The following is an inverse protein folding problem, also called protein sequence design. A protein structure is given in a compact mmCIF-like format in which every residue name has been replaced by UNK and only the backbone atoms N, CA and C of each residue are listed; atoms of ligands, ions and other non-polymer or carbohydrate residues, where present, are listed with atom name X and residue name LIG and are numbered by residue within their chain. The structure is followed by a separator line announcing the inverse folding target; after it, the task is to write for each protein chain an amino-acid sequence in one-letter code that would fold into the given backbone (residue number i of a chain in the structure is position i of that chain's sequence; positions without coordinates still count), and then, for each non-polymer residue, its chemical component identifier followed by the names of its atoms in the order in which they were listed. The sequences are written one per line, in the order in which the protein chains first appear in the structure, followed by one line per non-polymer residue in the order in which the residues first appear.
data_IF_817324482495
#
_entry.id   IF_817324482495
#
_cell.length_a   1.000
_cell.length_b   1.000
_cell.length_c   1.000
_cell.angle_alpha   90.00
_cell.angle_beta   90.00
_cell.angle_gamma   90.00
#
_symmetry.space_group_name_H-M   'P 1'
#
loop_
_entity.id
_entity.type
_entity.pdbx_description
1 polymer ?
#
# COMPACT_ATOMS: atom_id res chain seq x y z
N UNK A 1 13.87 -1.29 -5.41
CA UNK A 1 12.93 -1.39 -4.77
C UNK A 1 12.81 -3.33 -4.66
N UNK A 2 13.33 -3.73 -3.34
CA UNK A 2 13.21 -4.91 -2.86
C UNK A 2 11.58 -5.82 -3.04
N UNK A 3 11.01 -4.81 -3.23
CA UNK A 3 9.19 -5.39 -3.23
C UNK A 3 8.50 -4.92 -4.60
N UNK A 4 8.45 -6.21 -5.12
CA UNK A 4 7.57 -5.00 -6.54
C UNK A 4 6.58 -6.11 -6.73
N UNK A 5 5.56 -5.14 -7.11
CA UNK A 5 3.61 -5.69 -7.10
C UNK A 5 3.55 -5.94 -8.28
N UNK A 6 2.84 -6.80 -8.28
CA UNK A 6 1.76 -7.52 -9.62
C UNK A 6 0.54 -7.28 -9.09
N UNK A 7 -0.33 -7.23 -10.83
CA UNK A 7 -1.79 -7.20 -10.53
C UNK A 7 -2.20 -8.39 -11.92
N UNK A 8 -2.89 -8.61 -11.59
CA UNK A 8 -3.74 -9.75 -13.19
C UNK A 8 -4.48 -8.63 -13.51
N UNK A 9 -4.40 -9.44 -15.35
CA UNK A 9 -5.15 -8.63 -15.73
C UNK A 9 -6.94 -9.26 -15.67
N UNK A 10 -7.97 -8.45 -16.08
CA UNK A 10 -9.12 -8.53 -16.35
C UNK A 10 -9.26 -8.99 -17.66
N UNK A 11 -10.68 -10.18 -18.10
CA UNK A 11 -11.12 -10.68 -19.29
C UNK A 11 -10.95 -9.50 -20.41
N UNK A 12 -10.75 -8.52 -20.00
CA UNK A 12 -10.53 -7.25 -21.44
C UNK A 12 -8.79 -7.05 -21.75
N UNK A 13 -8.06 -7.54 -20.46
CA UNK A 13 -6.66 -7.87 -20.74
C UNK A 13 -5.91 -6.51 -19.90
N UNK A 14 -6.58 -5.57 -19.34
CA UNK A 14 -6.21 -4.36 -18.17
C UNK A 14 -6.08 -4.88 -17.61
N UNK A 15 -4.61 -4.34 -16.48
CA UNK A 15 -4.37 -4.66 -15.18
C UNK A 15 -5.73 -4.23 -14.60
N UNK A 16 -6.08 -4.99 -13.53
CA UNK A 16 -7.69 -5.26 -12.97
C UNK A 16 -7.43 -4.31 -11.39
N UNK A 17 -6.98 -3.40 -11.05
CA UNK A 17 -6.50 -2.72 -9.57
C UNK A 17 -8.50 -3.05 -9.30
N UNK A 18 -8.23 -3.54 -7.87
CA UNK A 18 -9.56 -3.85 -7.38
C UNK A 18 -10.16 -2.42 -7.10
N UNK A 19 -11.00 -1.77 -7.84
CA UNK A 19 -11.93 -1.20 -7.75
C UNK A 19 -12.79 -1.25 -6.77
N UNK A 20 -12.06 -0.83 -5.26
CA UNK A 20 -13.00 -0.14 -4.05
C UNK A 20 -13.90 -1.23 -3.85
N UNK A 21 -13.88 -3.04 -3.15
CA UNK A 21 -14.02 -3.73 -2.88
C UNK A 21 -13.72 -4.16 -1.33
N UNK A 22 -14.45 -4.52 -0.44
CA UNK A 22 -13.57 -4.99 0.38
C UNK A 22 -11.86 -5.99 0.71
N UNK A 23 -12.08 -6.72 -0.21
CA UNK A 23 -10.70 -7.68 -0.60
C UNK A 23 -9.66 -6.57 -1.30
N UNK A 24 -9.89 -5.40 -2.26
CA UNK A 24 -9.41 -4.46 -2.36
C UNK A 24 -8.38 -3.83 -1.97
N UNK A 25 -9.08 -3.17 -0.78
CA UNK A 25 -8.65 -2.09 0.25
C UNK A 25 -7.55 -3.28 1.21
N UNK A 26 -8.28 -4.81 1.48
CA UNK A 26 -7.63 -5.43 2.63
C UNK A 26 -6.22 -5.97 1.58
N UNK A 27 -6.05 -6.04 0.37
CA UNK A 27 -5.34 -6.73 -0.47
C UNK A 27 -3.84 -5.13 -0.42
N UNK A 28 -4.49 -3.88 -0.54
CA UNK A 28 -3.18 -2.96 -0.55
C UNK A 28 -3.07 -2.79 0.44
N UNK A 29 -3.18 -3.01 1.76
CA UNK A 29 -2.97 -2.68 2.90
C UNK A 29 -2.08 -3.74 3.49
N UNK A 30 -2.22 -4.88 3.17
CA UNK A 30 -1.08 -5.95 3.37
C UNK A 30 0.01 -5.63 2.38
N UNK A 31 0.06 -4.99 1.17
CA UNK A 31 0.95 -4.90 0.08
C UNK A 31 1.85 -3.59 0.84
N UNK A 32 1.03 -2.43 1.39
CA UNK A 32 1.72 -1.63 2.55
C UNK A 32 2.60 -1.81 3.69
N UNK A 33 1.96 -3.05 3.94
CA UNK A 33 2.91 -3.65 5.54
C UNK A 33 4.26 -4.47 4.92
N UNK A 34 3.63 -5.00 3.82
CA UNK A 34 4.85 -6.28 3.22
C UNK A 34 6.27 -4.44 2.86
N UNK A 35 5.84 -3.92 1.84
CA UNK A 35 6.47 -2.27 1.76
C UNK A 35 7.40 -2.25 2.61
N UNK A 36 6.49 -1.91 4.01
CA UNK A 36 7.20 -1.22 5.18
C UNK A 36 8.03 -2.45 5.66
N UNK A 37 7.36 -3.61 5.74
CA UNK A 37 8.52 -4.57 6.43
C UNK A 37 9.90 -4.95 5.37
N UNK A 38 9.75 -4.99 4.12
CA UNK A 38 10.96 -5.57 3.44
C UNK A 38 11.54 -4.32 2.06
N UNK A 39 10.85 -3.27 1.90
CA UNK A 39 11.99 -2.07 0.68
C UNK A 39 13.00 -1.71 1.37
N UNK A 40 13.46 -1.38 2.77
CA UNK A 40 14.90 -1.66 2.84
C UNK A 40 15.63 -2.37 2.47
N UNK A 41 15.11 -3.79 2.44
CA UNK A 41 15.93 -5.45 2.34
C UNK A 41 16.89 -5.36 1.30
N UNK A 42 17.73 -6.12 0.86
CA UNK A 42 18.42 -6.25 -0.31
C UNK A 42 17.89 -7.42 -1.17
N UNK A 43 16.94 -7.85 -0.57
CA UNK A 43 16.20 -9.38 -0.85
C UNK A 43 15.03 -8.91 -1.62
N UNK A 44 14.48 -9.65 -3.46
CA UNK A 44 13.73 -9.00 -3.96
C UNK A 44 12.77 -10.07 -3.53
N UNK A 45 11.31 -9.51 -3.21
CA UNK A 45 10.15 -10.25 -2.99
C UNK A 45 8.96 -9.22 -4.24
N UNK A 46 8.42 -10.29 -4.83
CA UNK A 46 7.04 -10.38 -5.58
C UNK A 46 6.06 -10.25 -5.28
N UNK A 47 4.65 -9.42 -5.03
CA UNK A 47 4.11 -9.76 -4.96
C UNK A 47 2.58 -9.88 -5.82
N UNK A 48 1.64 -10.88 -6.26
CA UNK A 48 0.96 -10.49 -7.36
C UNK A 48 -0.21 -10.81 -6.28
N UNK A 49 -0.90 -9.40 -7.27
CA UNK A 49 -2.07 -9.27 -6.21
C UNK A 49 -3.35 -9.94 -7.23
N UNK A 50 -4.59 -10.50 -7.01
CA UNK A 50 -5.42 -10.85 -7.56
C UNK A 50 -5.42 -11.57 -8.63
N UNK A 51 -4.53 -12.87 -8.51
CA UNK A 51 -4.34 -13.72 -9.62
C UNK A 51 -5.43 -14.05 -10.14
N UNK A 52 -5.77 -14.77 -11.31
CA UNK A 52 -7.19 -15.01 -11.67
C UNK A 52 -6.94 -16.51 -11.70
N UNK A 53 -5.62 -17.34 -12.33
CA UNK A 53 -5.51 -19.01 -12.45
C UNK A 53 -4.18 -19.20 -11.75
N UNK A 54 -4.35 -20.16 -10.21
CA UNK A 54 -5.98 -19.97 -9.77
C UNK A 54 -6.10 -18.47 -8.89
N UNK A 55 -7.94 -18.59 -8.43
CA UNK A 55 -8.19 -17.28 -8.38
C UNK A 55 -7.84 -16.93 -6.81
N UNK A 56 -6.65 -16.78 -6.46
CA UNK A 56 -5.97 -16.60 -5.72
C UNK A 56 -5.66 -14.61 -5.14
N UNK A 57 -5.75 -14.37 -3.82
CA UNK A 57 -5.89 -13.01 -3.38
C UNK A 57 -4.85 -12.34 -3.78
N UNK A 58 -2.94 -12.94 -2.93
CA UNK A 58 -2.52 -12.36 -3.22
C UNK A 58 -1.52 -13.45 -2.91
N UNK A 59 -0.38 -13.35 -3.76
CA UNK A 59 0.73 -14.82 -3.88
C UNK A 59 2.09 -13.96 -3.71
N UNK A 60 2.91 -13.97 -3.03
CA UNK A 60 4.18 -13.88 -2.38
C UNK A 60 5.40 -14.65 -3.06
N UNK A 61 6.30 -14.13 -3.60
CA UNK A 61 7.83 -14.87 -4.46
C UNK A 61 8.82 -14.62 -3.55
N UNK A 62 9.13 -14.90 -2.63
CA UNK A 62 10.78 -15.14 -2.37
C UNK A 62 12.27 -15.35 -3.52
N UNK A 63 12.92 -15.21 -2.83
CA UNK A 63 14.39 -15.89 -3.10
C UNK A 63 14.28 -17.39 -3.07
N UNK A 64 13.63 -17.93 -1.98
CA UNK A 64 13.22 -19.14 -1.08
C UNK A 64 11.81 -20.23 -1.00
N UNK A 65 10.90 -19.36 -1.38
CA UNK A 65 9.50 -19.72 -1.00
C UNK A 65 8.43 -19.12 -1.87
N UNK A 66 7.45 -19.60 -2.14
CA UNK A 66 5.90 -19.40 -2.46
C UNK A 66 5.19 -19.33 -1.20
N UNK A 67 4.51 -17.86 -1.06
CA UNK A 67 3.42 -17.64 0.11
C UNK A 67 2.15 -17.29 -1.00
N UNK A 68 1.27 -18.26 -0.50
CA UNK A 68 -0.30 -18.15 -1.21
C UNK A 68 -1.52 -17.73 -0.21
N UNK A 69 -2.06 -16.77 0.02
CA UNK A 69 -2.77 -15.95 0.70
C UNK A 69 -4.47 -16.06 0.23
N UNK A 70 -5.09 -16.57 0.92
CA UNK A 70 -6.86 -16.25 0.19
C UNK A 70 -7.16 -14.92 1.50
N UNK A 71 -7.72 -14.03 1.26
CA UNK A 71 -8.43 -12.97 2.31
C UNK A 71 -9.97 -13.48 2.64
N UNK A 72 -10.54 -13.03 4.05
CA UNK A 72 -11.55 -13.57 4.14
C UNK A 72 -11.95 -11.93 5.21
N UNK A 73 -13.13 -11.37 5.18
CA UNK A 73 -13.75 -10.38 5.59
C UNK A 73 -14.77 -11.09 6.53
N UNK A 74 -14.89 -10.97 7.55
CA UNK A 74 -16.01 -11.55 8.41
C UNK A 74 -15.25 -11.33 9.72
N UNK A 75 -16.78 -10.52 10.69
CA UNK A 75 -16.36 -10.17 11.76
C UNK A 75 -17.00 -11.33 13.02
N UNK A 76 -16.57 -11.31 13.98
CA UNK A 76 -16.76 -12.25 15.23
C UNK A 76 -15.81 -13.54 15.34
N UNK A 77 -16.35 -14.63 16.09
CA UNK A 77 -15.88 -15.58 16.64
C UNK A 77 -15.20 -16.86 15.46
N UNK A 78 -14.56 -16.61 14.96
CA UNK A 78 -14.03 -18.22 13.76
C UNK A 78 -13.71 -19.45 14.69
N UNK A 79 -14.61 -20.44 13.88
CA UNK A 79 -14.98 -21.53 14.48
C UNK A 79 -15.21 -22.56 13.57
N UNK A 80 -14.87 -23.56 13.12
CA UNK A 80 -15.00 -25.14 12.36
C UNK A 80 -15.87 -26.06 13.18
N UNK A 81 -17.07 -26.37 11.80
CA UNK A 81 -18.26 -27.03 12.16
C UNK A 81 -17.41 -29.16 11.95
N UNK A 82 -18.50 -29.73 12.53
CA UNK A 82 -18.50 -31.33 12.20
C UNK A 82 -18.75 -31.00 10.70
N UNK A 83 -18.57 -30.54 9.86
CA UNK A 83 -19.08 -31.01 8.15
C UNK A 83 -17.48 -30.26 7.54
N UNK A 84 -16.66 -30.19 8.52
CA UNK A 84 -15.41 -29.44 7.90
C UNK A 84 -15.71 -27.65 7.53
N UNK A 85 -17.18 -26.86 7.78
CA UNK A 85 -17.34 -25.78 7.43
C UNK A 85 -16.77 -24.64 8.27
N UNK A 86 -16.32 -23.51 7.84
CA UNK A 86 -15.80 -22.69 8.44
C UNK A 86 -16.76 -21.63 9.00
N UNK A 87 -16.96 -21.07 9.67
CA UNK A 87 -17.79 -20.27 10.22
C UNK A 87 -17.39 -18.97 11.12
N UNK A 88 -18.17 -18.29 10.86
CA UNK A 88 -17.69 -16.36 11.98
C UNK A 88 -18.94 -15.67 12.67
N UNK A 89 -19.10 -16.86 13.81
CA UNK A 89 -20.57 -16.88 14.68
C UNK A 89 -21.33 -17.15 14.23
N UNK A 90 -22.75 -16.83 13.78
CA UNK A 90 -23.51 -17.56 12.54
C UNK A 90 -22.94 -17.86 11.39
N UNK A 91 -22.28 -16.66 10.58
CA UNK A 91 -22.26 -16.71 9.10
C UNK A 91 -21.21 -17.99 8.55
N UNK A 92 -21.34 -18.61 7.82
CA UNK A 92 -20.71 -19.42 7.40
C UNK A 92 -19.58 -18.54 5.98
N UNK A 93 -18.54 -18.78 6.27
CA UNK A 93 -17.40 -18.41 5.89
C UNK A 93 -17.32 -19.21 4.38
N UNK A 94 -17.69 -18.61 3.50
CA UNK A 94 -17.13 -18.75 2.00
C UNK A 94 -15.91 -19.61 1.07
N UNK A 95 -15.86 -20.25 0.64
CA UNK A 95 -14.66 -21.13 -0.01
C UNK A 95 -14.75 -20.88 -1.45
N UNK A 96 -13.67 -20.23 -2.50
CA UNK A 96 -14.46 -20.08 -3.94
C UNK A 96 -15.38 -19.59 -4.24
N UNK A 97 -15.81 -19.45 -5.44
CA UNK A 97 -17.37 -19.37 -6.29
C UNK A 97 -17.89 -20.79 -5.71
N UNK A 98 -19.05 -20.93 -5.26
CA UNK A 98 -20.05 -21.70 -4.98
C UNK A 98 -19.93 -23.16 -6.02
N UNK A 99 -19.61 -22.68 -7.11
CA UNK A 99 -19.04 -24.10 -8.25
C UNK A 99 -17.52 -24.79 -7.91
N UNK A 100 -16.80 -24.46 -7.31
CA UNK A 100 -15.45 -24.89 -7.15
C UNK A 100 -15.65 -26.01 -5.83
N UNK A 101 -16.88 -26.02 -5.01
CA UNK A 101 -16.95 -27.33 -4.42
C UNK A 101 -15.86 -27.30 -2.43
N UNK A 102 -15.25 -26.26 -2.45
CA UNK A 102 -14.28 -26.65 -1.27
C UNK A 102 -15.11 -26.62 -0.19
N UNK A 103 -14.52 -27.10 0.67
CA UNK A 103 -15.37 -27.33 2.47
C UNK A 103 -15.14 -25.94 3.01
N UNK A 104 -13.87 -25.46 2.87
CA UNK A 104 -13.28 -24.51 3.96
C UNK A 104 -12.17 -23.31 3.00
N UNK A 105 -11.91 -22.57 3.62
CA UNK A 105 -11.21 -21.33 2.92
C UNK A 105 -9.22 -22.46 3.26
N UNK A 106 -9.11 -23.21 3.97
CA UNK A 106 -7.91 -23.93 4.30
C UNK A 106 -7.97 -24.58 2.83
N UNK A 107 -8.95 -25.74 2.43
CA UNK A 107 -9.30 -25.99 1.08
C UNK A 107 -8.66 -25.74 0.02
N UNK A 108 -9.32 -24.51 0.20
CA UNK A 108 -9.46 -23.26 -0.76
C UNK A 108 -8.26 -23.09 -1.48
N UNK A 109 -7.25 -22.05 -0.31
CA UNK A 109 -5.66 -22.03 -0.58
C UNK A 109 -5.01 -23.13 -0.83
N UNK A 110 -4.60 -24.46 -0.72
CA UNK A 110 -3.67 -25.67 -0.20
C UNK A 110 -3.75 -26.15 -2.44
N UNK A 111 -5.64 -25.36 -2.53
CA UNK A 111 -5.49 -26.58 -3.78
C UNK A 111 -5.26 -24.97 -5.09
N UNK A 112 -5.13 -23.80 -4.21
CA UNK A 112 -4.28 -22.88 -5.23
C UNK A 112 -2.72 -23.14 -5.00
N UNK A 113 -2.15 -23.71 -3.43
CA UNK A 113 -0.95 -23.78 -3.95
C UNK A 113 -0.55 -24.67 -4.80
N UNK A 114 -1.55 -25.85 -4.74
CA UNK A 114 -1.24 -27.04 -5.53
C UNK A 114 -1.10 -26.38 -6.74
N UNK A 115 -1.67 -25.66 -7.53
CA UNK A 115 -1.96 -25.41 -9.13
C UNK A 115 -0.46 -24.93 -9.04
N UNK A 116 -0.17 -23.82 -8.57
CA UNK A 116 0.51 -22.99 -8.67
C UNK A 116 2.25 -23.94 -8.72
N UNK A 117 2.07 -24.80 -7.66
CA UNK A 117 3.25 -25.92 -7.69
C UNK A 117 3.53 -26.65 -8.59
N UNK A 118 2.29 -26.92 -9.29
CA UNK A 118 1.91 -27.99 -10.26
C UNK A 118 3.23 -26.65 -11.32
N UNK A 119 2.53 -25.82 -11.84
CA UNK A 119 3.23 -24.89 -12.86
C UNK A 119 4.70 -24.25 -12.99
N UNK A 120 4.99 -24.76 -11.49
CA UNK A 120 6.12 -24.27 -11.00
C UNK A 120 7.23 -25.27 -11.24
N UNK A 121 7.10 -26.41 -10.37
CA UNK A 121 7.75 -27.73 -10.42
C UNK A 121 7.44 -29.07 -11.29
N UNK A 122 5.99 -28.84 -11.51
CA UNK A 122 6.29 -30.35 -12.25
C UNK A 122 6.23 -30.04 -14.17
N UNK A 123 6.79 -28.91 -14.49
CA UNK A 123 7.04 -29.09 -16.11
C UNK A 123 8.40 -29.93 -16.51
N UNK A 124 7.38 -30.88 -17.25
CA UNK A 124 8.62 -32.01 -17.86
C UNK A 124 9.84 -31.44 -18.88
N UNK A 125 9.39 -30.33 -18.72
CA UNK A 125 10.68 -29.01 -19.55
C UNK A 125 10.87 -27.98 -18.75
N UNK A 126 11.35 -27.78 -17.85
CA UNK A 126 11.31 -26.17 -17.10
C UNK A 126 11.61 -25.40 -18.34
N UNK A 127 11.56 -23.97 -18.37
CA UNK A 127 11.58 -23.32 -19.52
C UNK A 127 13.30 -23.22 -19.23
N UNK A 128 14.18 -22.68 -20.15
CA UNK A 128 15.50 -22.04 -19.61
C UNK A 128 16.03 -21.01 -19.07
N UNK A 129 14.95 -20.16 -18.83
CA UNK A 129 15.28 -19.22 -17.83
C UNK A 129 14.59 -19.74 -16.19
N UNK A 130 14.02 -20.71 -15.59
CA UNK A 130 14.19 -21.70 -14.38
C UNK A 130 14.86 -22.40 -14.62
N UNK A 131 16.47 -22.84 -14.91
CA UNK A 131 17.04 -23.75 -14.24
C UNK A 131 17.12 -24.34 -13.30
N UNK A 132 17.26 -25.78 -13.09
CA UNK A 132 17.22 -26.70 -11.94
C UNK A 132 16.78 -27.96 -12.04
N UNK A 133 17.17 -28.58 -10.97
CA UNK A 133 16.75 -29.94 -10.77
C UNK A 133 15.37 -30.53 -10.20
N UNK A 134 14.98 -31.16 -10.91
CA UNK A 134 13.28 -31.37 -9.95
C UNK A 134 13.32 -31.26 -8.75
N UNK A 135 14.50 -32.58 -8.17
CA UNK A 135 14.93 -32.38 -7.07
C UNK A 135 15.27 -31.07 -6.16
N UNK A 136 15.59 -30.41 -6.51
CA UNK A 136 15.92 -29.11 -6.15
C UNK A 136 14.73 -28.27 -6.16
N UNK A 137 13.42 -28.29 -6.42
CA UNK A 137 12.29 -27.66 -6.41
C UNK A 137 11.38 -28.65 -5.67
N UNK A 138 11.83 -30.10 -5.39
CA UNK A 138 11.08 -30.59 -4.60
C UNK A 138 10.82 -29.87 -3.00
N UNK A 139 12.04 -29.16 -2.32
CA UNK A 139 12.43 -28.47 -1.72
C UNK A 139 12.30 -26.95 -1.09
N UNK A 140 11.50 -26.42 -2.19
CA UNK A 140 11.10 -25.49 -2.54
C UNK A 140 9.94 -24.99 -1.58
N UNK A 141 10.19 -23.97 -0.76
CA UNK A 141 8.73 -23.63 0.02
C UNK A 141 7.07 -23.51 -0.48
N UNK A 142 6.58 -23.81 0.23
CA UNK A 142 5.05 -24.04 0.04
C UNK A 142 4.77 -23.43 1.45
N UNK A 143 3.61 -21.84 1.48
CA UNK A 143 3.22 -21.35 2.98
C UNK A 143 2.04 -21.05 2.18
N UNK A 144 1.08 -21.71 2.68
CA UNK A 144 -0.45 -21.26 2.41
C UNK A 144 -0.91 -20.55 3.89
N UNK A 145 -1.75 -19.22 3.60
CA UNK A 145 -2.79 -18.61 4.94
C UNK A 145 -4.19 -18.33 4.17
N UNK A 146 -4.92 -18.11 5.36
CA UNK A 146 -6.06 -17.70 5.30
C UNK A 146 -5.63 -15.99 5.93
N UNK A 147 -5.96 -15.20 5.87
CA UNK A 147 -5.86 -13.67 6.70
C UNK A 147 -7.00 -13.48 6.72
N UNK A 148 -7.45 -13.21 8.22
CA UNK A 148 -8.80 -12.71 8.38
C UNK A 148 -8.52 -11.10 8.64
N UNK A 149 -9.51 -10.28 7.36
CA UNK A 149 -9.17 -9.01 7.74
C UNK A 149 -10.22 -7.98 8.08
N UNK A 150 -11.26 -8.18 8.42
CA UNK A 150 -12.16 -7.86 9.43
C UNK A 150 -11.47 -7.42 11.03
N UNK A 151 -11.51 -6.06 11.68
CA UNK A 151 -10.92 -5.97 13.14
C UNK A 151 -11.35 -6.90 14.09
N UNK A 152 -13.00 -6.83 14.38
CA UNK A 152 -13.56 -7.40 14.92
C UNK A 152 -13.40 -9.27 14.78
N UNK A 153 -12.39 -9.96 13.76
CA UNK A 153 -12.36 -11.16 13.63
C UNK A 153 -11.72 -11.75 15.07
N UNK A 154 -12.43 -12.82 15.38
CA UNK A 154 -11.76 -13.50 16.73
C UNK A 154 -11.03 -14.99 16.37
N UNK A 155 -9.99 -14.96 16.09
CA UNK A 155 -9.19 -16.44 15.44
C UNK A 155 -8.48 -16.63 16.38
N UNK A 156 -7.47 -16.67 17.29
CA UNK A 156 -6.78 -16.84 18.29
C UNK A 156 -6.92 -18.33 18.84
N UNK A 157 -7.95 -18.45 19.81
CA UNK A 157 -8.29 -19.69 19.56
C UNK A 157 -8.37 -21.05 18.86
N UNK A 158 -9.23 -20.46 17.19
CA UNK A 158 -9.39 -21.25 16.41
C UNK A 158 -8.09 -21.57 15.79
N UNK A 159 -7.20 -20.58 16.02
CA UNK A 159 -5.43 -20.53 14.77
C UNK A 159 -4.93 -22.12 15.76
N UNK A 160 -5.25 -21.52 17.13
CA UNK A 160 -4.87 -22.37 17.94
C UNK A 160 -5.21 -24.41 18.14
N UNK A 161 -6.54 -24.45 17.79
CA UNK A 161 -6.74 -25.64 17.79
C UNK A 161 -6.62 -25.99 16.09
N UNK A 162 -6.84 -25.74 15.25
CA UNK A 162 -5.94 -25.73 14.47
C UNK A 162 -4.34 -26.65 14.50
N UNK A 163 -3.91 -25.45 15.05
CA UNK A 163 -2.22 -26.10 15.08
C UNK A 163 -2.56 -27.95 15.82
N UNK A 164 -3.31 -27.88 16.66
CA UNK A 164 -3.59 -29.06 17.61
C UNK A 164 -4.38 -30.07 16.37
N UNK A 165 -4.82 -29.81 15.34
CA UNK A 165 -5.53 -31.14 14.63
C UNK A 165 -4.39 -31.30 13.24
N UNK A 166 -4.07 -30.26 12.79
CA UNK A 166 -3.42 -30.53 11.42
C UNK A 166 -1.52 -30.67 11.95
N UNK A 167 -1.39 -32.05 11.76
CA UNK A 167 -0.03 -32.45 11.27
C UNK A 167 0.29 -31.96 10.01
N UNK A 168 1.79 -31.47 9.79
CA UNK A 168 1.80 -31.34 8.75
C UNK A 168 1.58 -32.36 7.56
N UNK A 169 0.86 -32.07 6.52
CA UNK A 169 0.39 -33.02 5.22
C UNK A 169 1.73 -32.30 4.25
N UNK A 170 2.15 -33.94 4.07
CA UNK A 170 3.28 -34.05 2.78
C UNK A 170 4.92 -34.30 2.74
N UNK A 171 5.48 -32.79 3.15
CA UNK A 171 6.11 -32.66 3.80
C UNK A 171 6.89 -31.25 4.31
N UNK A 172 8.04 -31.65 5.45
CA UNK A 172 8.48 -30.44 5.90
C UNK A 172 8.11 -29.00 5.66
N UNK A 173 8.33 -28.75 4.29
CA UNK A 173 8.23 -27.48 4.19
C UNK A 173 7.19 -26.49 3.56
N UNK A 174 5.42 -27.46 3.55
CA UNK A 174 4.59 -27.34 3.53
C UNK A 174 4.36 -26.50 4.82
N UNK A 175 3.28 -25.47 4.71
CA UNK A 175 2.49 -24.86 6.40
C UNK A 175 1.30 -23.99 5.77
N UNK A 176 0.36 -24.24 6.67
CA UNK A 176 -0.58 -23.48 6.66
C UNK A 176 -0.27 -22.69 8.29
N UNK A 177 -1.27 -21.30 7.93
CA UNK A 177 -1.44 -20.41 9.19
C UNK A 177 -2.73 -19.93 9.26
N UNK A 178 -3.69 -19.43 9.99
CA UNK A 178 -4.35 -18.38 9.70
C UNK A 178 -3.66 -17.38 10.69
N UNK A 179 -3.98 -16.11 10.04
CA UNK A 179 -3.27 -14.69 10.04
C UNK A 179 -4.34 -13.30 10.33
N UNK A 180 -3.93 -12.09 11.24
CA UNK A 180 -4.64 -11.22 10.70
C UNK A 180 -3.25 -10.37 9.95
N UNK A 181 -4.22 -9.51 9.65
CA UNK A 181 -3.08 -8.82 8.54
C UNK A 181 -1.78 -8.21 8.88
N UNK A 182 -1.95 -7.89 10.75
CA UNK A 182 -0.07 -7.74 11.27
C UNK A 182 0.53 -8.72 11.34
N UNK A 183 0.24 -9.71 10.88
CA UNK A 183 0.96 -11.24 11.46
C UNK A 183 1.94 -11.70 9.73
N UNK A 184 1.39 -11.11 8.93
CA UNK A 184 1.61 -10.99 7.15
C UNK A 184 3.17 -11.14 6.85
N UNK A 185 3.84 -9.61 7.97
CA UNK A 185 5.38 -9.45 7.23
C UNK A 185 5.75 -11.10 8.13
N UNK A 186 5.72 -11.32 9.12
CA UNK A 186 6.69 -12.31 10.10
C UNK A 186 6.06 -13.38 8.98
N UNK A 187 4.87 -13.75 8.88
CA UNK A 187 5.04 -15.24 8.22
C UNK A 187 5.76 -15.28 6.28
N UNK A 188 5.35 -14.04 5.88
CA UNK A 188 6.25 -13.79 4.58
C UNK A 188 7.84 -13.84 4.87
N UNK A 189 8.29 -13.14 6.20
CA UNK A 189 9.91 -13.58 6.34
C UNK A 189 10.40 -14.82 6.39
N UNK A 190 9.17 -15.74 7.05
CA UNK A 190 9.58 -17.43 7.50
C UNK A 190 10.06 -18.22 5.61
N UNK A 191 9.41 -17.55 4.63
CA UNK A 191 9.42 -18.24 3.76
C UNK A 191 11.17 -18.17 3.14
N UNK A 192 11.77 -17.14 4.20
CA UNK A 192 13.66 -17.42 4.00
C UNK A 192 13.98 -17.64 5.06
N UNK A 193 13.41 -18.17 6.28
CA UNK A 193 14.14 -18.38 7.23
C UNK A 193 13.56 -20.04 7.76
N UNK A 194 14.94 -21.23 7.83
CA UNK A 194 14.47 -22.54 8.25
C UNK A 194 15.83 -22.12 9.38
N UNK A 195 16.03 -22.41 10.62
CA UNK A 195 16.57 -22.64 11.82
C UNK A 195 16.90 -24.27 11.77
N UNK A 196 17.63 -24.76 10.39
CA UNK A 196 17.61 -26.46 10.41
C UNK A 196 18.42 -26.30 12.07
N UNK A 197 18.20 -26.93 12.82
CA UNK A 197 18.78 -27.40 14.02
C UNK A 197 19.24 -28.89 13.62
N UNK A 198 19.37 -29.56 12.55
CA UNK A 198 19.47 -30.97 12.51
C UNK A 198 20.84 -30.54 11.65
N UNK A 199 22.45 -31.35 11.77
CA UNK A 199 23.28 -31.38 11.43
C UNK A 199 23.48 -32.48 10.67
N UNK A 200 22.42 -32.15 8.97
CA UNK A 200 22.93 -32.38 7.85
C UNK A 200 23.72 -31.31 6.96
N UNK A 201 25.28 -31.89 6.81
CA UNK A 201 26.07 -31.40 6.32
C UNK A 201 25.52 -31.88 4.79
N UNK A 202 25.11 -30.53 3.87
CA UNK A 202 24.76 -30.35 2.34
C UNK A 202 23.85 -29.48 2.06
N UNK A 203 22.81 -28.45 3.57
CA UNK A 203 22.00 -27.55 2.93
C UNK A 203 22.06 -26.48 2.07
N UNK A 204 22.33 -26.44 0.97
CA UNK A 204 21.64 -25.19 0.22
C UNK A 204 20.44 -25.46 -0.36
N UNK A 205 18.92 -24.89 0.10
CA UNK A 205 18.09 -24.59 -0.90
C UNK A 205 18.57 -24.04 -2.32
N UNK A 206 17.60 -24.42 -2.96
CA UNK A 206 17.59 -23.68 -4.21
C UNK A 206 17.02 -22.34 -4.15
N UNK A 207 17.78 -21.21 -4.50
CA UNK A 207 17.23 -20.16 -4.70
C UNK A 207 16.85 -19.10 -5.71
N UNK A 208 16.11 -18.55 -6.06
CA UNK A 208 15.59 -17.79 -7.01
C UNK A 208 16.39 -16.63 -6.96
N UNK A 209 17.21 -16.08 -8.25
CA UNK A 209 17.57 -15.37 -8.83
C UNK A 209 16.35 -13.95 -9.35
N UNK A 210 16.89 -12.29 -8.80
CA UNK A 210 16.21 -11.55 -8.90
C UNK A 210 15.07 -11.82 -10.32
N UNK A 211 15.73 -11.88 -11.42
CA UNK A 211 15.14 -12.25 -12.64
C UNK A 211 14.03 -13.38 -12.92
N UNK A 212 14.65 -14.52 -11.90
CA UNK A 212 13.27 -15.72 -12.12
C UNK A 212 12.21 -14.97 -11.48
N UNK A 213 12.56 -14.58 -10.39
CA UNK A 213 11.37 -14.05 -9.57
C UNK A 213 10.46 -13.23 -10.34
N UNK A 214 10.65 -12.06 -11.10
CA UNK A 214 10.22 -11.22 -11.78
C UNK A 214 9.48 -12.48 -13.32
N UNK A 215 10.21 -13.04 -13.88
CA UNK A 215 10.01 -14.17 -14.63
C UNK A 215 8.89 -14.84 -13.97
N UNK A 216 8.39 -15.24 -12.85
CA UNK A 216 7.90 -16.08 -12.25
C UNK A 216 6.69 -15.56 -12.50
N UNK A 217 6.52 -14.06 -11.77
CA UNK A 217 5.33 -12.93 -11.43
C UNK A 217 4.73 -12.70 -12.85
N UNK A 218 5.51 -12.50 -13.57
CA UNK A 218 4.80 -11.74 -14.77
C UNK A 218 4.50 -13.22 -16.39
N UNK A 219 5.51 -13.97 -16.16
CA UNK A 219 5.15 -14.88 -17.05
C UNK A 219 4.46 -16.31 -16.60
N UNK A 220 4.37 -16.96 -15.55
CA UNK A 220 4.05 -17.97 -15.15
C UNK A 220 2.52 -17.57 -14.59
N UNK A 221 2.75 -16.59 -13.67
CA UNK A 221 1.29 -16.07 -13.15
C UNK A 221 0.68 -14.91 -13.80
N UNK A 222 1.16 -14.55 -14.90
CA UNK A 222 0.28 -13.71 -15.74
C UNK A 222 0.17 -12.52 -15.23
N UNK A 223 0.83 -11.91 -14.36
CA UNK A 223 1.10 -10.53 -13.95
C UNK A 223 1.45 -9.64 -14.24
N UNK A 224 1.01 -8.60 -13.97
CA UNK A 224 1.38 -6.90 -14.64
C UNK A 224 2.17 -6.08 -13.54
N UNK A 225 3.32 -5.56 -14.02
CA UNK A 225 3.75 -4.47 -12.76
C UNK A 225 2.88 -3.31 -12.80
N UNK A 226 2.15 -3.39 -11.24
CA UNK A 226 1.29 -2.67 -10.72
C UNK A 226 2.06 -1.17 -10.67
N UNK A 227 2.48 -0.24 -11.44
CA UNK A 227 3.07 0.74 -11.27
C UNK A 227 2.27 1.95 -10.05
N UNK A 228 1.05 1.99 -10.58
CA UNK A 228 -0.19 2.78 -10.23
C UNK A 228 0.00 2.40 -8.63
N UNK A 229 0.35 1.91 -8.08
CA UNK A 229 0.39 1.33 -6.58
C UNK A 229 1.56 1.99 -6.18
N UNK A 230 2.59 2.50 -6.27
CA UNK A 230 3.49 2.98 -6.10
C UNK A 230 3.08 4.27 -5.05
N UNK A 231 1.92 5.13 -5.51
CA UNK A 231 1.70 6.29 -4.93
C UNK A 231 0.66 5.78 -3.82
N UNK A 232 0.42 4.78 -3.64
CA UNK A 232 0.13 4.35 -1.95
C UNK A 232 0.77 3.88 -1.02
N UNK A 233 2.36 3.83 -1.57
CA UNK A 233 3.39 3.05 -0.36
C UNK A 233 3.57 4.20 0.32
N UNK A 234 3.36 3.71 1.78
CA UNK A 234 3.79 4.34 2.52
C UNK A 234 5.30 4.84 2.66
N UNK A 235 5.64 5.90 2.87
CA UNK A 235 6.87 7.04 2.79
C UNK A 235 7.17 7.28 4.12
N UNK A 236 8.19 7.24 5.14
CA UNK A 236 8.37 8.48 5.98
C UNK A 236 8.46 9.82 5.77
N UNK A 237 7.99 10.46 4.74
CA UNK A 237 7.91 11.96 3.94
C UNK A 237 6.54 11.48 3.58
N UNK A 238 5.73 12.87 3.75
CA UNK A 238 4.80 13.63 3.47
C UNK A 238 4.72 13.33 1.60
N UNK A 239 3.67 13.21 1.08
CA UNK A 239 3.61 12.50 -0.68
C UNK A 239 2.99 13.76 -1.13
N UNK A 240 2.66 14.88 -0.45
CA UNK A 240 2.21 15.92 -1.14
C UNK A 240 1.89 17.22 -0.17
N UNK A 241 2.14 18.68 -0.32
CA UNK A 241 1.48 19.59 0.80
C UNK A 241 0.47 20.60 0.04
N UNK A 242 -0.18 21.20 1.55
CA UNK A 242 -0.91 22.27 0.95
C UNK A 242 -0.06 23.49 1.60
N UNK A 243 -0.08 24.20 1.33
CA UNK A 243 0.70 25.67 1.87
C UNK A 243 -0.15 26.31 1.62
N UNK A 244 -1.03 27.18 2.78
CA UNK A 244 -1.58 28.60 3.56
C UNK A 244 -0.73 29.87 2.90
N UNK A 245 -1.68 30.70 2.01
CA UNK A 245 -0.75 31.76 1.46
C UNK A 245 -1.97 33.01 2.01
N UNK A 246 -1.40 33.99 2.67
CA UNK A 246 -2.01 35.64 2.80
C UNK A 246 -1.12 36.23 2.12
N UNK A 247 -1.88 37.17 1.83
CA UNK A 247 -0.89 38.58 1.19
C UNK A 247 -0.07 38.02 -0.28
N UNK A 248 0.00 36.61 -0.66
CA UNK A 248 1.51 36.58 -1.18
C UNK A 248 2.39 36.13 -0.64
N UNK A 249 2.31 35.64 0.75
CA UNK A 249 3.12 35.02 2.06
C UNK A 249 2.55 33.68 2.29
N UNK A 250 3.52 32.86 2.15
CA UNK A 250 3.62 31.29 2.36
C UNK A 250 3.51 31.22 4.29
N UNK A 251 2.01 30.84 4.92
CA UNK A 251 2.30 30.94 6.33
C UNK A 251 2.19 29.74 6.82
N UNK A 252 1.74 28.64 6.30
CA UNK A 252 2.07 27.29 7.35
C UNK A 252 2.63 26.37 5.93
N UNK A 253 2.77 25.24 6.01
CA UNK A 253 2.88 24.14 5.44
C UNK A 253 2.20 22.87 5.85
N UNK A 254 1.21 22.30 5.15
CA UNK A 254 0.88 21.23 5.73
C UNK A 254 1.41 19.95 4.85
N UNK A 255 1.99 18.68 5.57
CA UNK A 255 2.61 17.66 4.79
C UNK A 255 1.28 16.74 4.76
N UNK A 256 0.72 16.75 3.85
CA UNK A 256 -0.33 14.97 3.25
C UNK A 256 0.73 13.66 3.90
N UNK A 257 0.27 13.57 4.77
CA UNK A 257 1.00 11.70 4.86
C UNK A 257 0.07 10.59 5.26
N UNK A 258 -1.26 10.90 5.02
CA UNK A 258 -2.46 10.01 5.40
C UNK A 258 -3.25 9.96 4.42
N UNK A 259 -3.89 8.89 3.84
CA UNK A 259 -5.00 8.55 2.66
C UNK A 259 -5.90 9.47 2.54
N UNK A 260 -6.59 9.54 3.69
CA UNK A 260 -7.62 10.56 3.85
C UNK A 260 -7.43 11.66 4.98
N UNK A 261 -7.13 13.18 4.54
CA UNK A 261 -6.99 14.24 5.12
C UNK A 261 -7.86 15.39 4.97
N UNK A 262 -8.57 15.55 6.31
CA UNK A 262 -9.76 16.61 6.20
C UNK A 262 -8.90 18.17 6.48
N UNK A 263 -9.51 18.97 5.90
CA UNK A 263 -9.65 20.53 5.66
C UNK A 263 -10.51 21.18 6.39
N UNK A 264 -10.38 22.40 7.44
CA UNK A 264 -11.20 22.96 7.79
C UNK A 264 -10.66 23.61 9.08
N UNK A 265 -11.92 24.36 9.44
CA UNK A 265 -11.57 25.21 10.60
C UNK A 265 -12.14 24.42 11.84
N UNK A 266 -12.48 23.39 12.24
CA UNK A 266 -12.23 22.42 13.27
C UNK A 266 -11.02 21.63 13.63
N UNK A 267 -10.58 22.22 14.42
CA UNK A 267 -8.57 22.19 14.52
C UNK A 267 -8.99 20.28 15.41
N UNK A 268 -10.05 20.01 15.68
CA UNK A 268 -10.22 18.84 16.64
C UNK A 268 -10.45 17.79 15.67
N UNK A 269 -10.78 18.26 14.55
CA UNK A 269 -11.14 17.09 13.53
C UNK A 269 -10.20 17.07 12.54
N UNK A 270 -10.11 18.35 11.83
CA UNK A 270 -8.82 18.20 10.33
C UNK A 270 -7.21 18.26 10.80
N UNK A 271 -7.19 17.62 9.87
CA UNK A 271 -5.93 17.13 9.89
C UNK A 271 -5.10 18.20 9.16
N UNK A 272 -5.88 18.98 8.44
CA UNK A 272 -5.16 20.60 7.68
C UNK A 272 -6.59 21.09 8.70
N UNK A 273 -6.13 22.37 9.63
CA UNK A 273 -6.91 22.68 10.29
C UNK A 273 -6.49 24.46 9.72
N UNK A 274 -7.78 25.08 9.48
CA UNK A 274 -7.62 26.60 8.95
C UNK A 274 -8.45 27.38 9.75
N UNK A 275 -7.65 28.28 10.36
CA UNK A 275 -7.98 29.47 11.07
C UNK A 275 -8.95 30.34 11.20
N UNK A 276 -9.73 30.26 12.72
CA UNK A 276 -11.35 31.10 12.62
C UNK A 276 -10.93 32.38 12.06
N UNK A 277 -10.10 32.97 11.71
CA UNK A 277 -10.43 34.34 10.88
C UNK A 277 -11.33 33.98 9.61
N UNK A 278 -10.51 32.87 8.92
CA UNK A 278 -11.51 32.43 7.75
C UNK A 278 -13.09 31.77 7.62
N UNK A 279 -14.06 32.82 8.27
CA UNK A 279 -14.78 32.66 8.72
C UNK A 279 -16.32 32.02 7.63
N UNK A 280 -15.54 31.75 6.29
CA UNK A 280 -16.64 30.86 5.58
C UNK A 280 -16.37 29.86 4.99
N UNK A 281 -15.47 29.70 5.56
CA UNK A 281 -14.67 28.06 5.77
C UNK A 281 -15.53 27.20 6.67
N UNK A 282 -16.03 25.99 6.30
CA UNK A 282 -16.89 25.16 7.04
C UNK A 282 -15.92 24.66 8.20
N UNK A 283 -16.38 23.85 9.44
CA UNK A 283 -15.82 23.08 10.66
C UNK A 283 -15.16 22.31 9.93
N UNK A 284 -15.87 21.46 8.90
CA UNK A 284 -14.94 20.00 8.18
C UNK A 284 -15.26 20.38 6.69
N UNK A 285 -14.24 21.22 5.90
CA UNK A 285 -14.90 21.74 4.83
C UNK A 285 -14.69 20.59 3.58
N UNK A 286 -13.84 20.36 3.37
CA UNK A 286 -13.08 19.49 2.55
C UNK A 286 -12.15 18.61 2.81
N UNK A 287 -12.26 17.39 2.15
CA UNK A 287 -11.28 16.42 1.92
C UNK A 287 -10.48 16.34 0.89
N UNK A 288 -9.14 15.85 1.06
CA UNK A 288 -8.25 15.19 0.11
C UNK A 288 -8.21 13.87 0.48
N UNK A 289 -8.42 12.80 -1.05
CA UNK A 289 -7.92 11.54 -0.84
C UNK A 289 -6.67 11.41 -1.67
N UNK A 290 -5.94 10.10 -1.00
CA UNK A 290 -5.01 9.71 -2.12
C UNK A 290 -5.56 8.25 -2.26
N UNK A 291 -5.18 8.13 -3.93
CA UNK A 291 -5.74 6.98 -4.43
C UNK A 291 -4.91 6.46 -5.56
N UNK A 292 -4.94 4.92 -6.28
CA UNK A 292 -3.92 4.68 -7.35
C UNK A 292 -4.27 5.59 -8.43
N UNK A 293 -5.01 6.41 -8.45
CA UNK A 293 -5.48 7.35 -9.41
C UNK A 293 -4.84 8.55 -9.46
N UNK A 294 -4.46 8.85 -7.95
CA UNK A 294 -3.73 10.07 -7.93
C UNK A 294 -4.54 10.88 -6.37
N UNK A 295 -3.97 12.04 -6.39
CA UNK A 295 -4.82 12.78 -5.63
C UNK A 295 -6.10 13.81 -6.07
N UNK A 296 -7.08 13.79 -5.00
CA UNK A 296 -8.14 14.24 -5.12
C UNK A 296 -8.90 15.01 -3.63
N UNK A 297 -9.45 15.94 -4.71
CA UNK A 297 -10.13 17.04 -3.14
C UNK A 297 -11.56 16.93 -3.40
N UNK A 298 -12.32 16.59 -2.59
CA UNK A 298 -13.96 16.67 -2.18
C UNK A 298 -14.50 17.48 -1.14
N UNK A 299 -15.72 19.00 -1.74
CA UNK A 299 -16.08 19.25 -0.62
C UNK A 299 -17.00 18.68 0.04
N UNK A 300 -17.11 18.58 1.03
CA UNK A 300 -18.15 17.67 1.87
C UNK A 300 -19.46 18.68 2.33
N UNK A 301 -19.80 19.10 1.31
CA UNK A 301 -21.05 20.18 1.39
C UNK A 301 -21.14 21.36 2.08
N UNK A 302 -20.06 21.76 1.92
CA UNK A 302 -19.34 23.29 2.52
C UNK A 302 -20.69 24.72 1.91
N UNK A 303 -20.67 24.90 2.88
CA UNK A 303 -22.16 26.41 2.70
C UNK A 303 -21.55 27.32 1.57
N UNK A 304 -20.42 27.36 1.26
CA UNK A 304 -19.72 28.76 0.38
C UNK A 304 -18.56 28.27 -0.55
N UNK A 305 -18.66 26.53 -0.42
CA UNK A 305 -17.84 25.72 -1.60
C UNK A 305 -16.46 25.90 -1.60
N UNK A 306 -15.80 25.03 -2.42
CA UNK A 306 -14.08 24.89 -2.61
C UNK A 306 -14.37 24.89 -4.17
N UNK A 307 -13.32 25.56 -4.49
CA UNK A 307 -12.54 26.23 -5.72
C UNK A 307 -11.53 25.94 -6.15
N UNK A 308 -10.86 25.34 -7.44
CA UNK A 308 -9.57 25.24 -7.98
C UNK A 308 -9.38 26.17 -9.20
N UNK A 309 -8.50 26.35 -8.90
CA UNK A 309 -7.76 27.97 -9.59
C UNK A 309 -9.39 28.79 -10.06
N UNK A 310 -10.11 29.22 -9.16
CA UNK A 310 -11.62 30.03 -9.28
C UNK A 310 -12.38 29.44 -9.50
N UNK A 311 -12.53 28.33 -10.40
CA UNK A 311 -13.35 27.44 -10.55
C UNK A 311 -14.27 26.51 -9.58
N UNK A 312 -15.37 26.24 -9.41
CA UNK A 312 -15.98 25.60 -8.21
C UNK A 312 -16.00 24.16 -8.58
N UNK A 313 -15.85 23.32 -7.09
CA UNK A 313 -15.94 21.55 -7.82
C UNK A 313 -17.36 21.28 -7.63
N UNK A 314 -17.68 20.48 -7.63
CA UNK A 314 -19.27 20.13 -7.35
C UNK A 314 -18.82 19.49 -6.68
N UNK A 315 -20.28 19.67 -5.63
CA UNK A 315 -19.96 19.01 -3.88
C UNK A 315 -20.54 17.57 -4.13
N UNK A 316 -19.87 16.94 -3.17
CA UNK A 316 -19.80 15.24 -3.38
C UNK A 316 -19.20 14.80 -4.34
N UNK A 317 -18.70 15.38 -5.19
CA UNK A 317 -17.72 15.06 -6.33
C UNK A 317 -15.96 14.94 -6.30
N UNK A 318 -15.30 14.04 -6.36
CA UNK A 318 -13.92 14.63 -6.14
C UNK A 318 -13.42 15.10 -7.23
N UNK A 319 -12.52 16.15 -7.37
CA UNK A 319 -11.78 16.47 -8.43
C UNK A 319 -10.02 16.19 -7.99
N UNK A 320 -9.67 15.80 -9.18
CA UNK A 320 -7.99 15.50 -9.09
C UNK A 320 -7.48 17.13 -9.08
N UNK A 321 -6.47 17.02 -8.01
CA UNK A 321 -5.37 17.73 -8.02
C UNK A 321 -4.33 17.79 -8.71
N UNK A 322 -3.45 18.77 -9.36
CA UNK A 322 -2.08 18.66 -10.09
C UNK A 322 -1.43 19.94 -9.12
N UNK A 323 0.23 19.73 -9.31
CA UNK A 323 0.95 20.25 -8.78
C UNK A 323 0.40 21.43 -9.02
N UNK A 324 1.01 22.66 -8.06
CA UNK A 324 0.34 23.97 -8.31
C UNK A 324 -0.95 24.72 -8.32
N UNK A 325 -1.50 23.67 -8.09
CA UNK A 325 -2.92 24.51 -8.51
C UNK A 325 -3.04 25.02 -6.66
N UNK A 326 -3.97 26.05 -6.95
CA UNK A 326 -4.62 26.88 -6.00
C UNK A 326 -6.07 26.47 -5.77
N UNK A 327 -6.31 26.58 -4.32
CA UNK A 327 -7.62 25.45 -3.74
C UNK A 327 -7.81 26.89 -3.12
N UNK A 328 -9.39 27.15 -3.15
CA UNK A 328 -9.84 28.10 -2.47
C UNK A 328 -10.75 28.00 -1.67
N UNK A 329 -11.25 27.46 -0.23
CA UNK A 329 -12.16 26.99 0.78
C UNK A 329 -12.88 28.46 1.26
N UNK A 330 -14.13 28.43 0.95
CA UNK A 330 -15.28 29.53 1.81
C UNK A 330 -15.71 30.52 0.17
N UNK A 331 -15.37 30.48 -0.53
CA UNK A 331 -15.42 32.05 -2.01
C UNK A 331 -14.59 31.88 -2.97
N UNK A 332 -15.09 32.41 -4.22
CA UNK A 332 -13.89 32.16 -5.28
C UNK A 332 -12.41 32.58 -5.60
N UNK A 333 -12.71 33.92 -4.59
CA UNK A 333 -11.24 34.80 -4.45
C UNK A 333 -10.63 35.31 -3.07
N UNK A 334 -9.72 34.58 -2.67
CA UNK A 334 -8.59 34.81 -1.44
C UNK A 334 -9.60 36.16 -0.86
N UNK A 335 -9.52 36.16 0.52
CA UNK A 335 -9.56 37.49 1.13
C UNK A 335 -9.92 37.21 2.79
N UNK A 336 -9.81 38.09 3.73
CA UNK A 336 -9.87 37.91 5.31
C UNK A 336 -10.75 36.69 5.81
N UNK A 337 -11.80 36.25 4.69
CA UNK A 337 -13.18 35.82 5.05
C UNK A 337 -12.55 34.36 4.31
N UNK A 338 -11.78 34.26 3.13
CA UNK A 338 -11.58 33.31 2.27
C UNK A 338 -10.31 32.42 2.52
N UNK A 339 -10.11 31.49 2.68
CA UNK A 339 -8.89 30.91 2.83
C UNK A 339 -8.26 30.45 1.42
N UNK A 340 -6.75 30.44 1.04
CA UNK A 340 -6.40 29.99 -0.04
C UNK A 340 -5.46 29.29 0.57
N UNK A 341 -5.45 27.96 -0.19
CA UNK A 341 -4.17 26.94 -0.15
C UNK A 341 -3.64 26.36 -1.43
N UNK A 342 -2.46 26.59 -1.61
CA UNK A 342 -1.62 25.97 -2.95
C UNK A 342 -1.11 24.28 -2.44
N UNK A 343 -2.12 23.60 -3.44
CA UNK A 343 -0.76 22.27 -3.48
C UNK A 343 0.14 22.17 -4.44
N UNK A 344 1.03 21.39 -3.29
CA UNK A 344 2.19 20.83 -4.11
C UNK A 344 2.62 19.29 -3.89
N UNK A 345 3.14 18.52 -5.41
CA UNK A 345 3.83 17.53 -4.90
C UNK A 345 5.87 17.35 -4.72
N UNK A 346 5.88 18.46 -4.39
CA UNK A 346 6.98 18.78 -3.70
C UNK A 346 7.23 19.49 -2.63
N UNK A 347 8.26 19.22 -1.87
CA UNK A 347 8.34 20.00 -0.22
C UNK A 347 9.33 21.26 -1.15
N UNK A 348 8.80 22.43 -1.31
CA UNK A 348 9.25 23.60 -0.97
C UNK A 348 10.04 24.01 0.36
N UNK A 349 10.49 23.49 0.99
CA UNK A 349 11.18 23.83 2.37
C UNK A 349 12.22 24.15 2.02
N UNK A 350 12.97 25.45 0.99
CA UNK A 350 13.80 26.20 1.24
C UNK A 350 13.19 27.51 1.20
N UNK A 351 13.44 28.65 2.29
CA UNK A 351 12.86 29.91 1.85
C UNK A 351 14.15 30.27 2.57
N UNK A 352 15.33 30.71 1.96
CA UNK A 352 16.35 31.71 2.12
C UNK A 352 16.00 33.23 2.41
N UNK A 353 15.99 33.83 4.21
CA UNK A 353 16.22 35.10 4.03
C UNK A 353 16.79 35.59 3.01
N UNK A 354 15.90 36.94 2.47
CA UNK A 354 16.23 37.94 1.25
C UNK A 354 17.35 38.54 2.13
N UNK A 355 18.39 38.48 1.74
CA UNK A 355 20.19 39.35 2.05
C UNK A 355 19.41 41.01 1.81
N UNK A 356 19.71 41.66 3.39
CA UNK A 356 19.18 42.92 2.95
C UNK A 356 20.12 43.44 2.70
N UNK A 357 20.58 44.18 1.10
CA UNK A 357 21.55 44.64 0.78
C UNK A 357 21.82 46.00 1.92
N UNK A 358 22.55 46.28 2.41
CA UNK A 358 23.60 47.19 3.18
C UNK A 358 24.10 48.03 2.03
N UNK A 359 23.12 49.35 1.91
CA UNK A 359 23.36 50.22 1.11
C UNK A 359 24.84 50.49 1.84
N UNK A 360 26.12 50.61 1.17
CA UNK A 360 27.25 51.62 1.60
C UNK A 360 27.28 52.82 0.70
N UNK A 361 27.10 53.94 1.91
CA UNK A 361 26.86 55.11 1.43
C UNK A 361 28.41 55.24 1.56
N UNK A 362 28.90 56.03 -0.16
CA UNK A 362 30.12 56.18 0.04
C UNK A 362 30.75 57.67 0.22
N UNK A 363 31.31 58.09 0.70
CA UNK A 363 31.72 59.63 1.41
C UNK A 363 32.73 59.65 0.12
N UNK A 364 32.47 60.98 -0.17
CA UNK A 364 33.66 61.84 -1.46
C UNK A 364 34.92 61.74 -0.81
N UNK A 365 35.55 61.53 -1.47
CA UNK A 365 37.16 61.82 -1.05
C UNK A 365 37.43 63.00 -1.48
N UNK A 366 37.75 64.24 -1.21
CA UNK A 366 38.18 65.41 -1.04
C UNK A 366 39.82 65.87 -0.53
N UNK A 367 40.69 65.71 -2.04
CA UNK A 367 41.82 65.56 -1.60
C UNK A 367 42.13 67.33 -1.10
N UNK A 368 42.95 67.86 -0.71
CA UNK A 368 44.03 69.00 -0.83
C UNK A 368 45.30 68.90 -0.36
N UNK A 369 46.24 68.47 -1.37
CA UNK A 369 47.54 68.84 -0.87
C UNK A 369 47.62 70.57 -0.59
N UNK A 370 48.62 70.68 0.29
CA UNK A 370 49.37 71.65 -0.06
C UNK A 370 50.76 71.46 0.50
N UNK A 371 51.87 71.69 -0.08
CA UNK A 371 53.52 71.88 0.63
C UNK A 371 53.54 73.27 0.84
N UNK A 372 54.50 73.20 1.67
CA UNK A 372 54.88 74.75 2.87
C UNK A 372 55.94 74.49 3.61
N UNK A 373 57.76 74.21 2.99
CA UNK A 373 58.53 74.63 3.61
C UNK A 373 58.98 74.53 4.92
#
# INVERSE_FOLDING_TARGET
MPVKIYVSRDSQGQPWPPDHSHEALAAIEIIKRLWLAFDHQETLYAVVANLHRPSADLVIISERGVGVLELKHYPGRVSQKPDSAWYAGRTRIKAGAESKGYRNPHEQVQAYAEHIRGDLIHLRRPPPWLPGRIADWEKFKFQTAVCFTHPDALIDDFKEALRHRHRPVTHRWEKFDVLKPDEIPEWTAALRFEVDTGHRHGFEPHRLTPQQIIRIAARLLGGTEWTEIANLMPTSEPYAYLTLIEDGRRMQVFGLDREEITVGRDANTCAVPVPERFSRVGRTHARITRSVQGIFIEDLDSMNGTYINGLPIRRGKRRRLAHGQKITLGGRVPSSKVCLLQFSLQSKAVVEPASTEISSELEPDVGRHHLGT
#
